data_IF_267885774011
#
_entry.id   IF_267885774011
#
_cell.length_a   1.000
_cell.length_b   1.000
_cell.length_c   1.000
_cell.angle_alpha   90.00
_cell.angle_beta   90.00
_cell.angle_gamma   90.00
#
_symmetry.space_group_name_H-M   'P 1'
#
loop_
_entity.id
_entity.type
_entity.pdbx_description
1 polymer ?
#
# COMPACT_ATOMS: atom_id res chain seq x y z
N UNK A 1 24.95 -32.50 55.19
CA UNK A 1 25.05 -33.45 54.24
C UNK A 1 25.19 -32.49 53.19
N UNK A 2 26.08 -32.69 52.27
CA UNK A 2 27.07 -33.33 52.26
C UNK A 2 27.81 -32.81 50.86
N UNK A 3 29.15 -31.86 51.08
CA UNK A 3 29.56 -31.22 50.17
C UNK A 3 30.60 -32.52 48.90
N UNK A 4 30.62 -32.39 48.48
CA UNK A 4 31.70 -32.29 46.88
C UNK A 4 32.04 -31.53 45.73
N UNK A 5 33.44 -30.80 45.97
CA UNK A 5 34.16 -30.49 45.15
C UNK A 5 34.82 -31.57 44.41
N UNK A 6 34.78 -31.47 43.07
CA UNK A 6 36.20 -32.40 42.50
C UNK A 6 37.11 -31.73 41.34
N UNK A 7 38.43 -31.31 41.74
CA UNK A 7 39.47 -30.50 40.69
C UNK A 7 40.00 -31.83 40.03
N UNK A 8 40.37 -31.05 38.68
CA UNK A 8 41.61 -31.18 38.12
C UNK A 8 41.59 -32.79 37.29
N UNK A 9 42.17 -32.19 35.69
CA UNK A 9 43.59 -32.73 35.04
C UNK A 9 43.76 -31.93 34.35
N UNK A 10 45.48 -32.26 34.28
CA UNK A 10 45.99 -31.19 33.13
C UNK A 10 46.47 -32.07 32.52
N UNK A 11 46.96 -31.38 30.73
CA UNK A 11 47.67 -31.23 29.97
C UNK A 11 48.53 -32.86 29.71
N UNK A 12 49.76 -32.42 28.75
CA UNK A 12 49.91 -31.99 27.33
C UNK A 12 50.83 -32.49 26.04
N UNK A 13 51.37 -31.92 25.55
CA UNK A 13 52.07 -31.93 24.28
C UNK A 13 51.78 -32.75 22.68
N UNK A 14 52.11 -32.03 22.15
CA UNK A 14 53.06 -32.22 21.15
C UNK A 14 53.50 -32.85 20.23
N UNK A 15 53.73 -33.42 18.67
CA UNK A 15 54.68 -32.72 18.65
C UNK A 15 54.85 -32.77 16.83
N UNK A 16 55.08 -31.26 15.89
CA UNK A 16 56.66 -31.33 15.02
C UNK A 16 55.66 -32.36 13.61
N UNK A 17 56.28 -32.34 12.35
CA UNK A 17 57.43 -31.26 12.00
C UNK A 17 57.14 -31.53 10.54
N UNK A 18 57.71 -30.12 9.50
CA UNK A 18 58.74 -30.25 8.35
C UNK A 18 57.85 -30.65 6.89
N UNK A 19 57.59 -30.24 6.00
CA UNK A 19 58.36 -29.01 5.59
C UNK A 19 58.96 -29.65 4.21
N UNK A 20 59.59 -29.35 2.92
CA UNK A 20 60.42 -29.64 1.67
C UNK A 20 59.49 -30.16 0.57
N UNK A 21 59.99 -29.73 -0.86
CA UNK A 21 60.28 -28.47 -1.04
C UNK A 21 60.00 -28.34 -2.67
N UNK A 22 59.98 -27.09 -3.53
CA UNK A 22 59.56 -26.86 -4.88
C UNK A 22 61.29 -27.37 -5.33
N UNK A 23 60.93 -27.45 -7.19
CA UNK A 23 60.90 -26.81 -7.98
C UNK A 23 60.22 -26.69 -9.06
N UNK A 24 60.03 -25.55 -9.91
CA UNK A 24 59.93 -24.75 -11.02
C UNK A 24 60.08 -25.73 -12.29
N UNK A 25 59.10 -25.64 -13.45
CA UNK A 25 59.18 -25.47 -14.76
C UNK A 25 58.75 -24.80 -15.53
N UNK A 26 58.90 -23.96 -16.03
CA UNK A 26 58.41 -22.28 -17.05
C UNK A 26 58.10 -23.18 -18.18
N UNK A 27 56.73 -22.88 -19.10
CA UNK A 27 56.39 -22.88 -20.25
C UNK A 27 55.08 -22.31 -20.81
N UNK A 28 55.27 -21.90 -21.29
CA UNK A 28 54.34 -20.38 -21.68
C UNK A 28 53.42 -21.40 -22.59
N UNK A 29 52.33 -20.69 -22.84
CA UNK A 29 51.25 -20.52 -23.98
C UNK A 29 49.93 -19.78 -23.04
N UNK A 30 49.99 -18.56 -23.32
CA UNK A 30 48.98 -17.78 -24.43
C UNK A 30 47.50 -18.02 -24.67
N UNK A 31 46.72 -17.54 -24.73
CA UNK A 31 45.34 -17.88 -25.52
C UNK A 31 44.54 -18.58 -24.63
N UNK A 32 44.00 -17.69 -23.46
CA UNK A 32 42.40 -17.60 -23.43
C UNK A 32 41.81 -16.48 -22.25
N UNK A 33 42.52 -15.23 -22.52
CA UNK A 33 41.98 -14.28 -22.14
C UNK A 33 40.72 -14.25 -22.29
N UNK A 34 39.77 -15.34 -22.27
CA UNK A 34 38.14 -15.06 -21.90
C UNK A 34 37.61 -13.79 -21.81
N UNK A 35 37.48 -12.89 -22.18
CA UNK A 35 36.25 -11.81 -22.19
C UNK A 35 35.63 -11.73 -20.70
N UNK A 36 36.02 -11.68 -19.90
CA UNK A 36 34.68 -10.83 -18.52
C UNK A 36 34.67 -9.82 -18.88
N UNK A 37 33.69 -9.94 -19.79
CA UNK A 37 32.72 -8.48 -19.73
C UNK A 37 32.21 -8.02 -18.44
N UNK A 38 32.55 -7.69 -17.56
CA UNK A 38 32.02 -7.02 -16.62
C UNK A 38 31.01 -6.44 -17.39
N UNK A 39 29.89 -6.77 -16.98
CA UNK A 39 28.54 -6.19 -17.26
C UNK A 39 28.40 -5.32 -15.80
N UNK A 40 29.28 -4.15 -16.36
CA UNK A 40 28.39 -2.99 -15.41
C UNK A 40 27.08 -3.14 -15.74
N UNK A 41 26.34 -3.88 -14.96
CA UNK A 41 24.99 -3.81 -14.81
C UNK A 41 25.16 -2.33 -14.04
N UNK A 42 24.68 -1.25 -14.85
CA UNK A 42 24.53 0.25 -14.19
C UNK A 42 23.13 -0.46 -13.88
N UNK A 43 22.66 -0.13 -12.27
CA UNK A 43 21.64 -0.47 -11.37
C UNK A 43 21.23 1.11 -12.71
N UNK A 44 20.03 0.94 -12.94
CA UNK A 44 19.62 2.65 -13.14
C UNK A 44 19.01 2.62 -12.09
N UNK A 45 20.17 3.67 -10.70
CA UNK A 45 19.05 4.70 -10.00
C UNK A 45 17.78 4.94 -10.63
N UNK A 46 16.81 4.33 -10.33
CA UNK A 46 15.92 4.75 -10.34
C UNK A 46 15.44 6.27 -9.88
N UNK A 47 15.79 7.16 -10.84
CA UNK A 47 15.02 8.84 -11.07
C UNK A 47 14.17 8.77 -10.07
N UNK A 48 14.18 9.21 -8.52
CA UNK A 48 13.09 9.52 -7.86
C UNK A 48 11.82 9.94 -8.94
N UNK A 49 11.04 9.13 -9.43
CA UNK A 49 10.00 9.88 -9.94
C UNK A 49 9.66 10.83 -9.01
N UNK A 50 9.57 12.00 -9.50
CA UNK A 50 9.12 13.33 -8.59
C UNK A 50 7.62 13.12 -8.60
N UNK A 51 7.17 12.16 -8.12
CA UNK A 51 5.45 12.12 -7.74
C UNK A 51 5.44 13.63 -6.81
N UNK A 52 4.60 14.48 -7.61
CA UNK A 52 3.96 15.51 -6.17
C UNK A 52 3.52 14.58 -5.61
N UNK A 53 3.96 14.65 -3.90
CA UNK A 53 3.49 14.03 -3.10
C UNK A 53 2.38 14.62 -2.58
N UNK A 54 1.55 15.48 -2.56
CA UNK A 54 0.51 16.32 -2.85
C UNK A 54 -0.80 15.16 -3.74
N UNK A 55 -0.40 15.22 -4.88
CA UNK A 55 -1.35 14.63 -5.91
C UNK A 55 -1.32 13.08 -5.84
N UNK A 56 -1.89 12.50 -4.74
CA UNK A 56 -2.63 11.43 -4.92
C UNK A 56 -3.80 10.54 -4.86
N UNK A 57 -4.15 11.22 -5.44
CA UNK A 57 -6.20 11.01 -6.01
C UNK A 57 -5.95 11.72 -6.87
N UNK A 58 -6.83 10.87 -8.44
CA UNK A 58 -7.16 11.63 -9.42
C UNK A 58 -8.46 12.49 -9.41
N UNK A 59 -7.82 13.58 -9.81
CA UNK A 59 -8.82 14.78 -9.76
C UNK A 59 -9.20 15.59 -10.45
N UNK A 60 -8.51 15.23 -11.96
CA UNK A 60 -8.81 15.74 -13.31
C UNK A 60 -9.73 15.03 -14.06
N UNK A 61 -11.15 16.42 -14.34
CA UNK A 61 -12.14 16.24 -15.44
C UNK A 61 -12.33 14.75 -16.05
N UNK A 62 -13.20 13.83 -16.13
CA UNK A 62 -13.24 13.12 -16.89
C UNK A 62 -11.77 11.93 -16.81
N UNK A 63 -11.36 11.68 -15.79
CA UNK A 63 -10.43 11.12 -14.92
C UNK A 63 -11.20 9.69 -14.72
N UNK A 64 -11.04 8.66 -14.87
CA UNK A 64 -12.01 7.19 -14.01
C UNK A 64 -11.33 6.18 -13.63
N UNK A 65 -12.00 5.39 -12.57
CA UNK A 65 -11.42 4.13 -12.53
C UNK A 65 -12.71 2.89 -12.13
N UNK A 66 -12.49 1.66 -12.78
CA UNK A 66 -13.36 0.93 -12.12
C UNK A 66 -13.18 -0.07 -11.59
N UNK A 67 -13.71 -0.66 -10.33
CA UNK A 67 -14.10 -1.65 -9.45
C UNK A 67 -14.42 -2.89 -10.00
N UNK A 68 -13.96 -4.18 -9.40
CA UNK A 68 -14.67 -5.12 -8.95
C UNK A 68 -14.80 -5.36 -7.79
N UNK A 69 -16.11 -5.70 -7.61
CA UNK A 69 -16.62 -5.42 -5.79
C UNK A 69 -16.95 -6.75 -5.97
N UNK A 70 -16.79 -7.36 -4.48
CA UNK A 70 -17.43 -8.90 -4.18
C UNK A 70 -18.14 -8.32 -3.23
N UNK A 71 -19.53 -8.43 -2.86
CA UNK A 71 -20.58 -8.62 -2.06
C UNK A 71 -20.93 -9.56 -1.27
N UNK A 72 -20.62 -9.88 -0.03
CA UNK A 72 -20.82 -10.93 1.25
C UNK A 72 -22.10 -10.98 1.42
N UNK A 73 -23.07 -10.07 1.43
CA UNK A 73 -24.99 -10.66 1.48
C UNK A 73 -25.47 -10.78 0.39
N UNK A 74 -25.15 -10.16 -1.11
CA UNK A 74 -25.83 -10.81 -2.25
C UNK A 74 -24.86 -11.63 -2.61
N UNK A 75 -23.82 -12.32 -2.47
CA UNK A 75 -22.93 -13.48 -2.81
C UNK A 75 -22.66 -13.02 -4.19
N UNK A 76 -22.46 -11.93 -4.72
CA UNK A 76 -22.41 -11.45 -5.67
C UNK A 76 -21.28 -10.44 -6.12
N UNK A 77 -21.04 -10.72 -7.03
CA UNK A 77 -19.94 -9.84 -7.96
C UNK A 77 -20.33 -8.66 -8.82
N UNK A 78 -19.95 -7.53 -9.04
CA UNK A 78 -20.35 -6.44 -9.86
C UNK A 78 -19.49 -5.10 -10.08
N UNK A 79 -19.67 -4.39 -10.81
CA UNK A 79 -18.39 -3.27 -11.44
C UNK A 79 -19.03 -1.69 -11.09
N UNK A 80 -17.91 -1.29 -10.87
CA UNK A 80 -18.30 0.10 -9.89
C UNK A 80 -17.54 0.98 -10.96
N UNK A 81 -17.47 1.91 -12.28
CA UNK A 81 -16.85 2.83 -12.35
C UNK A 81 -17.24 3.78 -11.71
N UNK A 82 -15.95 4.78 -11.00
CA UNK A 82 -16.17 6.19 -10.72
C UNK A 82 -15.48 7.36 -11.81
N UNK A 83 -16.26 8.04 -11.71
CA UNK A 83 -15.97 9.24 -12.87
C UNK A 83 -15.74 10.32 -11.99
N UNK A 84 -14.80 11.22 -12.23
CA UNK A 84 -14.30 12.93 -11.99
C UNK A 84 -15.58 13.67 -13.25
N UNK A 85 -16.87 13.64 -12.81
CA UNK A 85 -18.02 14.62 -13.56
C UNK A 85 -17.97 16.28 -13.59
N UNK A 86 -17.49 16.70 -12.33
CA UNK A 86 -17.26 18.42 -12.52
C UNK A 86 -16.81 18.41 -10.66
N UNK A 87 -16.88 20.01 -10.42
CA UNK A 87 -16.70 20.58 -9.65
C UNK A 87 -17.90 21.50 -8.90
N UNK A 88 -18.18 21.47 -8.11
CA UNK A 88 -19.37 22.22 -7.40
C UNK A 88 -18.86 23.33 -6.02
N UNK A 89 -18.99 24.29 -6.19
CA UNK A 89 -18.66 25.31 -5.17
C UNK A 89 -19.64 25.50 -3.72
N UNK A 90 -19.50 25.25 -2.86
CA UNK A 90 -20.10 25.29 -1.58
C UNK A 90 -18.95 25.64 -0.73
N UNK A 91 -19.70 26.89 -0.16
CA UNK A 91 -18.71 27.95 1.38
C UNK A 91 -17.85 28.35 0.69
N UNK A 92 -17.71 28.77 -0.38
CA UNK A 92 -16.39 29.07 -0.68
C UNK A 92 -15.00 28.07 -1.48
N UNK A 93 -14.99 26.80 -1.04
CA UNK A 93 -14.46 25.78 -1.24
C UNK A 93 -15.03 25.01 -2.90
N UNK A 94 -14.09 24.92 -3.72
CA UNK A 94 -14.52 24.28 -4.97
C UNK A 94 -13.82 22.58 -4.46
N UNK A 95 -14.87 21.55 -4.56
CA UNK A 95 -14.90 20.33 -4.44
C UNK A 95 -15.27 19.76 -6.02
N UNK A 96 -14.30 18.72 -6.23
CA UNK A 96 -14.66 17.57 -7.20
C UNK A 96 -15.62 16.68 -6.78
N UNK A 97 -16.79 16.25 -7.85
CA UNK A 97 -17.72 14.80 -7.88
C UNK A 97 -16.85 14.16 -8.29
N UNK A 98 -17.14 13.04 -7.68
CA UNK A 98 -16.97 11.74 -8.10
C UNK A 98 -18.39 10.71 -7.80
N UNK A 99 -18.32 10.61 -9.13
CA UNK A 99 -19.46 9.81 -9.54
C UNK A 99 -19.50 8.30 -9.43
N UNK A 100 -20.31 7.94 -8.71
CA UNK A 100 -20.05 6.38 -8.58
C UNK A 100 -21.31 5.28 -9.09
N UNK A 101 -20.92 4.90 -10.48
CA UNK A 101 -22.05 3.77 -11.30
C UNK A 101 -21.87 2.55 -10.82
N UNK A 102 -22.99 2.26 -10.09
CA UNK A 102 -23.57 0.68 -9.77
C UNK A 102 -24.18 0.59 -10.91
N UNK A 103 -24.77 -0.94 -10.91
CA UNK A 103 -25.33 -1.60 -12.00
C UNK A 103 -26.75 -0.86 -11.84
N UNK A 104 -27.52 -0.75 -10.87
CA UNK A 104 -28.37 -0.41 -10.22
C UNK A 104 -28.89 1.12 -10.02
N UNK A 105 -27.84 1.93 -9.57
CA UNK A 105 -28.21 3.37 -9.10
C UNK A 105 -26.88 3.93 -9.19
N UNK A 106 -26.91 5.48 -8.99
CA UNK A 106 -25.35 6.12 -9.30
C UNK A 106 -25.33 6.97 -8.14
N UNK A 107 -23.83 6.89 -7.07
CA UNK A 107 -24.11 8.02 -6.11
C UNK A 107 -23.02 8.70 -6.43
N UNK A 108 -22.96 10.41 -5.39
CA UNK A 108 -22.38 11.39 -5.58
C UNK A 108 -21.18 11.23 -4.47
N UNK A 109 -19.95 11.51 -4.63
CA UNK A 109 -19.46 11.66 -3.37
C UNK A 109 -18.41 13.16 -3.95
N UNK A 110 -18.04 13.75 -3.29
CA UNK A 110 -17.73 15.11 -2.82
C UNK A 110 -16.42 15.04 -2.23
N UNK A 111 -15.28 15.70 -3.08
CA UNK A 111 -13.85 15.27 -2.60
C UNK A 111 -13.13 16.77 -2.83
N UNK A 112 -12.46 17.36 -1.67
CA UNK A 112 -11.71 18.36 -1.69
C UNK A 112 -10.16 17.86 -1.44
N UNK A 113 -8.99 18.43 -1.57
CA UNK A 113 -7.60 18.26 -1.86
C UNK A 113 -7.05 19.82 -0.77
N UNK A 114 -7.05 20.14 0.54
CA UNK A 114 -6.48 21.31 1.26
C UNK A 114 -5.29 20.57 1.86
N UNK A 115 -4.05 21.46 1.64
CA UNK A 115 -3.15 21.43 2.23
C UNK A 115 -2.79 19.62 2.13
N UNK A 116 -2.18 19.54 3.23
CA UNK A 116 -2.13 17.90 3.61
C UNK A 116 -3.17 16.94 3.66
N UNK A 117 -4.65 17.48 3.78
CA UNK A 117 -5.16 16.73 3.76
C UNK A 117 -6.95 16.20 2.35
N UNK A 118 -6.48 14.99 1.72
CA UNK A 118 -7.92 14.85 1.40
C UNK A 118 -8.85 14.43 2.02
N UNK A 119 -10.54 15.29 1.95
CA UNK A 119 -11.33 14.87 2.35
C UNK A 119 -12.61 14.17 1.35
N UNK A 120 -13.62 13.42 1.84
CA UNK A 120 -14.22 12.79 0.98
C UNK A 120 -15.72 12.84 1.89
N UNK A 121 -16.63 13.52 1.18
CA UNK A 121 -17.79 13.47 1.77
C UNK A 121 -18.86 12.86 0.96
N UNK A 122 -19.84 12.33 2.12
CA UNK A 122 -21.29 11.83 1.73
C UNK A 122 -21.88 12.98 0.30
N UNK A 123 -22.73 12.06 0.09
CA UNK A 123 -23.84 12.57 -0.68
C UNK A 123 -24.26 14.04 -0.49
N UNK A 124 -24.71 14.26 0.55
CA UNK A 124 -25.44 15.44 1.64
C UNK A 124 -24.49 16.50 2.17
N UNK A 125 -23.19 16.15 1.71
CA UNK A 125 -22.10 17.67 2.30
C UNK A 125 -22.32 17.97 3.93
N UNK A 126 -22.68 17.20 4.44
CA UNK A 126 -22.51 17.30 5.91
C UNK A 126 -22.08 16.48 6.51
N UNK A 127 -21.17 15.82 6.05
CA UNK A 127 -19.89 14.70 6.85
C UNK A 127 -19.19 14.29 6.38
N UNK A 128 -17.66 14.06 6.97
CA UNK A 128 -16.86 13.59 6.11
C UNK A 128 -16.99 12.19 6.34
N UNK A 129 -17.13 11.13 4.86
CA UNK A 129 -16.87 10.06 5.03
C UNK A 129 -15.29 9.56 5.59
N UNK A 130 -14.77 10.06 4.54
CA UNK A 130 -13.46 9.76 4.73
C UNK A 130 -12.50 10.73 4.79
N UNK A 131 -11.24 10.79 5.30
CA UNK A 131 -10.16 11.98 5.33
C UNK A 131 -8.63 11.01 4.95
N UNK A 132 -7.93 11.12 4.29
CA UNK A 132 -6.29 11.01 4.29
C UNK A 132 -5.42 12.12 4.47
N UNK A 133 -4.39 11.89 5.02
CA UNK A 133 -3.14 12.78 5.48
C UNK A 133 -1.85 12.15 4.75
N UNK A 134 -1.13 13.52 3.84
CA UNK A 134 -0.83 13.30 2.72
C UNK A 134 0.29 13.81 2.97
N UNK A 135 1.61 13.96 2.65
CA UNK A 135 2.13 12.46 2.26
C UNK A 135 1.97 11.29 2.73
N UNK A 136 1.34 10.31 2.66
CA UNK A 136 1.35 8.76 3.29
C UNK A 136 2.84 8.51 3.58
N UNK A 137 2.91 8.04 4.97
CA UNK A 137 3.94 7.91 5.88
C UNK A 137 4.02 6.52 6.62
N UNK A 138 4.51 5.89 6.84
CA UNK A 138 4.69 4.71 7.60
C UNK A 138 4.71 5.47 8.81
N UNK A 139 3.83 4.89 9.93
CA UNK A 139 3.42 5.13 11.09
C UNK A 139 2.36 6.39 11.69
N UNK A 140 2.12 6.98 10.09
CA UNK A 140 1.16 7.95 10.17
C UNK A 140 -0.20 7.64 10.75
N UNK A 141 -0.32 8.18 11.66
CA UNK A 141 -2.29 8.02 12.22
C UNK A 141 -3.09 9.52 11.86
N UNK A 142 -4.36 8.97 11.84
CA UNK A 142 -5.27 10.33 12.25
C UNK A 142 -6.60 9.76 12.94
N UNK A 143 -7.69 10.79 12.87
CA UNK A 143 -8.67 10.95 13.15
C UNK A 143 -9.89 11.30 12.46
N UNK A 144 -10.87 10.69 11.96
CA UNK A 144 -11.64 11.76 11.06
C UNK A 144 -12.55 12.13 12.28
N UNK A 145 -12.86 13.81 11.96
CA UNK A 145 -13.02 14.64 12.86
C UNK A 145 -14.54 14.49 13.20
N UNK A 146 -15.38 14.00 12.33
CA UNK A 146 -16.89 13.82 12.14
C UNK A 146 -17.36 12.56 12.81
N UNK A 147 -16.39 11.65 13.07
CA UNK A 147 -16.43 10.12 13.58
C UNK A 147 -15.73 10.36 14.75
N UNK A 148 -16.45 9.69 15.59
CA UNK A 148 -15.26 8.80 17.00
C UNK A 148 -16.00 7.80 17.81
N UNK A 149 -15.28 6.97 17.49
CA UNK A 149 -14.06 6.47 17.26
C UNK A 149 -13.81 6.24 15.69
N UNK A 150 -13.52 7.08 14.73
CA UNK A 150 -12.79 6.39 13.42
C UNK A 150 -11.64 6.96 13.18
N UNK A 151 -10.36 5.90 13.33
CA UNK A 151 -8.86 6.12 13.03
C UNK A 151 -8.62 5.25 12.03
N UNK A 152 -7.32 5.86 11.54
CA UNK A 152 -6.72 5.27 10.34
C UNK A 152 -5.42 5.05 10.87
N UNK A 153 -4.94 4.44 10.14
CA UNK A 153 -2.96 4.39 10.09
C UNK A 153 -2.73 3.47 9.15
N UNK A 154 -1.11 4.46 8.61
CA UNK A 154 -0.39 3.63 7.38
C UNK A 154 0.18 3.00 8.24
N UNK A 155 0.24 1.17 7.35
CA UNK A 155 0.70 -0.07 8.50
C UNK A 155 2.24 -0.28 7.81
N UNK A 156 2.35 0.00 6.30
CA UNK A 156 3.13 -0.85 5.60
C UNK A 156 3.58 0.23 4.08
N UNK A 157 4.44 -0.04 3.16
CA UNK A 157 4.67 0.37 2.11
C UNK A 157 5.33 -0.70 1.58
N UNK A 158 4.64 -1.52 0.56
CA UNK A 158 5.06 -2.83 -0.11
C UNK A 158 4.62 -2.49 -1.95
N UNK A 159 5.26 -3.48 -2.13
CA UNK A 159 4.58 -3.91 -4.42
C UNK A 159 3.76 -4.95 -3.42
N UNK A 160 2.74 -5.10 -4.66
CA UNK A 160 1.17 -5.57 -4.45
C UNK A 160 1.31 -5.92 -6.17
N UNK A 161 0.55 -6.85 -6.08
CA UNK A 161 -0.44 -7.69 -7.79
C UNK A 161 -1.44 -7.33 -7.13
N UNK A 162 -2.32 -6.65 -7.94
CA UNK A 162 -3.73 -6.42 -8.20
C UNK A 162 -4.17 -6.87 -9.30
N UNK A 163 -5.01 -7.84 -9.79
CA UNK A 163 -5.62 -8.33 -10.62
C UNK A 163 -4.46 -8.77 -12.02
N UNK A 164 -3.50 -9.07 -11.84
CA UNK A 164 -2.06 -9.25 -12.64
C UNK A 164 -1.32 -7.80 -12.75
N UNK A 165 -1.89 -7.28 -12.35
CA UNK A 165 -0.81 -6.03 -12.28
C UNK A 165 -0.25 -5.83 -11.33
N UNK A 166 1.61 -5.39 -11.35
CA UNK A 166 2.53 -5.25 -10.04
C UNK A 166 2.36 -3.85 -10.31
N UNK A 167 2.14 -3.56 -8.40
CA UNK A 167 2.08 -1.85 -8.07
C UNK A 167 3.11 -2.00 -7.41
N UNK A 168 4.52 -0.68 -7.80
CA UNK A 168 5.09 -0.67 -6.42
C UNK A 168 4.89 0.48 -5.43
N UNK A 169 5.53 0.72 -4.63
CA UNK A 169 5.09 1.80 -3.18
C UNK A 169 3.83 1.95 -3.21
N UNK A 170 3.16 0.83 -2.99
CA UNK A 170 1.95 1.03 -2.24
C UNK A 170 1.65 1.16 -0.95
N UNK A 171 0.79 2.28 -0.12
CA UNK A 171 0.57 2.40 1.07
C UNK A 171 -0.25 1.30 1.75
N UNK A 172 -0.46 0.77 2.60
CA UNK A 172 -1.24 0.09 3.30
C UNK A 172 -1.66 0.67 4.15
N UNK A 173 -3.04 1.00 4.14
CA UNK A 173 -3.89 1.94 5.62
C UNK A 173 -4.73 1.30 5.64
N UNK A 174 -4.86 1.00 7.14
CA UNK A 174 -6.16 0.12 8.30
C UNK A 174 -7.03 1.40 8.73
N UNK A 175 -8.44 1.12 8.47
CA UNK A 175 -9.31 2.18 9.28
C UNK A 175 -10.10 1.24 10.38
N UNK A 176 -10.33 1.75 11.24
CA UNK A 176 -11.54 1.32 12.08
C UNK A 176 -12.57 2.56 12.66
N UNK A 177 -13.40 2.25 12.21
CA UNK A 177 -14.72 3.29 12.83
C UNK A 177 -15.84 2.71 13.61
N UNK A 178 -16.29 3.10 14.25
CA UNK A 178 -18.00 3.02 14.90
C UNK A 178 -18.26 4.62 14.57
N UNK A 179 -19.77 4.11 13.52
CA UNK A 179 -20.61 4.76 13.56
C UNK A 179 -21.82 4.45 13.59
N UNK A 180 -23.25 5.06 14.16
CA UNK A 180 -24.71 4.43 13.35
C UNK A 180 -24.69 3.13 14.06
N UNK A 181 -24.64 2.77 15.20
CA UNK A 181 -24.51 1.26 15.31
C UNK A 181 -23.97 0.28 14.63
N UNK A 182 -23.05 0.46 13.77
CA UNK A 182 -22.09 -0.13 13.10
C UNK A 182 -20.54 0.10 12.94
N UNK A 183 -20.03 -1.14 13.45
CA UNK A 183 -18.40 -1.16 13.54
C UNK A 183 -18.04 -1.59 12.12
N UNK A 184 -17.16 -0.73 11.59
CA UNK A 184 -16.24 -0.69 10.53
C UNK A 184 -15.01 -1.02 10.47
N UNK A 185 -14.31 -1.85 9.54
CA UNK A 185 -12.90 -2.89 9.55
C UNK A 185 -12.46 -2.14 7.91
N UNK A 186 -11.69 -1.53 7.50
CA UNK A 186 -11.31 -1.10 6.26
C UNK A 186 -9.58 -1.64 6.46
N UNK A 187 -9.14 -2.35 5.09
CA UNK A 187 -7.89 -2.36 4.79
C UNK A 187 -7.76 -1.89 3.40
N UNK A 188 -6.87 -0.90 2.98
CA UNK A 188 -6.94 -0.07 2.11
C UNK A 188 -5.58 -0.05 1.46
N UNK A 189 -5.46 -0.52 0.46
CA UNK A 189 -4.20 -0.30 -0.88
C UNK A 189 -4.48 1.21 -1.38
N UNK A 190 -3.13 2.01 -1.08
CA UNK A 190 -3.11 3.37 -1.87
C UNK A 190 -2.20 3.19 -2.30
N UNK A 191 -1.74 3.35 -4.29
CA UNK A 191 -0.84 3.72 -4.60
C UNK A 191 -0.83 5.36 -4.94
N UNK A 192 -0.12 5.97 -4.66
CA UNK A 192 0.19 7.79 -5.48
C UNK A 192 0.09 7.81 -6.79
N UNK A 193 -0.55 8.91 -6.88
CA UNK A 193 -0.69 9.10 -8.43
C UNK A 193 -2.17 8.18 -9.14
N UNK A 194 -2.93 7.06 -8.39
CA UNK A 194 -3.73 6.52 -8.81
C UNK A 194 -4.43 6.28 -8.05
N UNK A 195 -4.58 6.36 -6.35
CA UNK A 195 -5.60 6.15 -5.78
C UNK A 195 -5.95 4.97 -4.74
N UNK A 196 -7.04 4.36 -4.82
CA UNK A 196 -7.19 3.26 -3.76
C UNK A 196 -7.16 2.10 -5.00
N UNK A 197 -5.90 1.40 -5.02
CA UNK A 197 -5.95 0.40 -6.08
C UNK A 197 -6.57 -1.70 -5.48
N UNK A 198 -7.00 -1.66 -4.01
CA UNK A 198 -7.96 -1.72 -3.62
C UNK A 198 -8.24 -2.28 -1.95
N UNK A 199 -9.66 -2.41 -1.77
CA UNK A 199 -9.88 -2.42 -0.76
C UNK A 199 -10.76 -3.11 0.02
N UNK A 200 -10.48 -4.06 1.21
CA UNK A 200 -11.14 -5.03 2.22
C UNK A 200 -11.75 -4.06 2.97
N UNK A 201 -13.45 -4.27 2.88
CA UNK A 201 -14.19 -3.69 4.02
C UNK A 201 -15.14 -4.87 5.11
N UNK A 202 -15.00 -4.51 5.93
CA UNK A 202 -16.03 -5.16 7.05
C UNK A 202 -16.76 -4.47 7.87
N UNK A 203 -18.07 -4.65 7.35
CA UNK A 203 -19.14 -3.55 8.28
C UNK A 203 -20.20 -4.66 9.36
N UNK A 204 -20.31 -4.40 10.36
CA UNK A 204 -20.83 -5.11 11.51
C UNK A 204 -21.64 -4.21 11.61
N UNK A 205 -23.01 -4.19 10.99
CA UNK A 205 -24.56 -3.48 12.20
C UNK A 205 -24.87 -4.19 13.37
N UNK A 206 -24.94 -3.76 14.00
CA UNK A 206 -25.56 -3.73 14.98
C UNK A 206 -27.13 -4.45 14.83
N UNK A 207 -27.46 -5.95 15.50
CA UNK A 207 -28.54 -6.48 15.01
C UNK A 207 -28.97 -6.65 13.40
N UNK A 208 -27.62 -6.53 12.45
CA UNK A 208 -27.78 -7.36 11.14
C UNK A 208 -26.89 -8.34 10.93
N UNK A 209 -26.45 -8.65 9.52
CA UNK A 209 -25.55 -9.49 9.25
C UNK A 209 -24.31 -8.62 8.70
N UNK A 210 -23.09 -9.58 9.33
CA UNK A 210 -22.01 -8.69 8.87
C UNK A 210 -22.01 -9.02 7.18
N UNK A 211 -21.30 -7.80 7.01
CA UNK A 211 -21.45 -7.78 5.40
C UNK A 211 -19.87 -7.26 5.42
N UNK A 212 -19.10 -8.25 4.04
CA UNK A 212 -17.81 -8.34 3.71
C UNK A 212 -17.41 -8.02 2.03
N UNK A 213 -17.01 -7.05 1.88
CA UNK A 213 -16.92 -6.22 0.78
C UNK A 213 -15.29 -6.38 0.23
N UNK A 214 -14.83 -6.22 -1.40
CA UNK A 214 -13.93 -6.65 -1.74
C UNK A 214 -13.94 -5.91 -2.84
N UNK A 215 -12.85 -4.45 -3.04
CA UNK A 215 -13.18 -4.06 -4.12
C UNK A 215 -11.77 -4.41 -4.34
N UNK A 216 -11.33 -4.31 -6.15
CA UNK A 216 -10.17 -4.48 -7.01
C UNK A 216 -10.14 -3.93 -8.04
N UNK A 217 -8.91 -2.89 -8.15
CA UNK A 217 -8.79 -2.28 -9.18
C UNK A 217 -8.77 -3.16 -10.63
N UNK A 218 -9.66 -2.89 -12.04
CA UNK A 218 -9.60 -3.27 -12.84
C UNK A 218 -9.31 -2.68 -14.31
N UNK A 219 -9.42 -1.56 -14.24
CA UNK A 219 -9.18 -0.31 -15.28
C UNK A 219 -9.30 1.01 -14.94
N UNK A 220 -8.04 1.97 -15.71
CA UNK A 220 -8.46 3.06 -15.16
C UNK A 220 -7.69 3.88 -16.24
N UNK A 221 -8.29 5.63 -16.06
CA UNK A 221 -7.36 6.54 -16.52
C UNK A 221 -7.20 7.53 -16.27
N UNK A 222 -6.20 7.64 -15.63
CA UNK A 222 -6.20 9.11 -14.62
C UNK A 222 -5.14 9.96 -16.01
N UNK A 223 -5.41 11.36 -15.46
CA UNK A 223 -4.87 12.48 -16.52
C UNK A 223 -4.14 13.37 -15.68
#
# INVERSE_FOLDING_TARGET
MGATFLLANINPLAMKNAASSVPRFIGICLLLAGLAVSFVACDRADLPEIFDQTNHYPNTLHSFWVYERYDSLENAQDRVTVTVVGDTLVAGTTLKIWEYEYEDFTEKRYVVQEGDSLKIFESQLDRIDQVYILPLEIDLGWVNPDYRPDTSFVLSRESVSVNGSEYARVYVVERNAICCNTYLFEKIWIKPGLGVIQLVRKATPWGGPRRDEVWTLVDYKIE
#
